data_IF_839416306291
#
_entry.id   IF_839416306291
#
_cell.length_a   1.000
_cell.length_b   1.000
_cell.length_c   1.000
_cell.angle_alpha   90.00
_cell.angle_beta   90.00
_cell.angle_gamma   90.00
#
_symmetry.space_group_name_H-M   'P 1'
#
loop_
_entity.id
_entity.type
_entity.pdbx_description
1 polymer ?
#
# COMPACT_ATOMS: atom_id res chain seq x y z
N UNK A 1 16.84 9.78 -5.15
CA UNK A 1 18.07 10.14 -5.27
C UNK A 1 17.79 9.89 -6.67
N UNK A 2 18.41 10.51 -7.67
CA UNK A 2 18.23 10.81 -9.12
C UNK A 2 18.87 9.29 -10.00
N UNK A 3 17.92 8.91 -10.71
CA UNK A 3 18.03 8.26 -12.13
C UNK A 3 19.29 8.84 -12.61
N UNK A 4 20.08 8.64 -12.76
CA UNK A 4 21.21 8.05 -13.83
C UNK A 4 21.13 7.29 -14.97
N UNK A 5 20.30 7.05 -15.90
CA UNK A 5 20.12 5.83 -17.20
C UNK A 5 21.63 6.47 -17.91
N UNK A 6 22.81 6.02 -17.31
CA UNK A 6 24.09 5.72 -18.79
C UNK A 6 23.90 4.76 -19.86
N UNK A 7 24.06 5.60 -20.90
CA UNK A 7 23.78 4.94 -22.31
C UNK A 7 24.92 4.71 -22.63
N UNK A 8 24.95 3.28 -23.00
CA UNK A 8 26.20 2.95 -23.16
C UNK A 8 27.30 2.64 -24.30
N UNK A 9 26.24 3.65 -25.33
CA UNK A 9 26.81 4.27 -26.39
C UNK A 9 27.57 5.13 -26.17
N UNK A 10 27.98 6.11 -25.47
CA UNK A 10 28.44 7.33 -24.67
C UNK A 10 29.60 7.26 -24.76
N UNK A 11 30.58 6.03 -24.45
CA UNK A 11 31.90 5.64 -23.85
C UNK A 11 32.69 5.91 -25.11
N UNK A 12 32.47 5.51 -26.40
CA UNK A 12 33.04 4.84 -27.39
C UNK A 12 33.36 6.57 -28.27
N UNK A 13 32.27 7.27 -28.22
CA UNK A 13 32.74 8.40 -28.86
C UNK A 13 33.99 9.30 -28.54
N UNK A 14 34.37 9.06 -27.75
CA UNK A 14 35.11 10.10 -26.68
C UNK A 14 36.60 9.74 -26.83
N UNK A 15 36.76 9.12 -27.54
CA UNK A 15 38.53 8.85 -27.98
C UNK A 15 38.48 9.25 -29.73
N UNK A 16 37.68 9.37 -30.18
CA UNK A 16 37.82 10.00 -31.59
C UNK A 16 38.02 11.67 -31.65
N UNK A 17 38.04 12.30 -30.45
CA UNK A 17 37.87 13.75 -30.17
C UNK A 17 39.18 14.21 -29.92
N UNK A 18 40.56 13.92 -30.00
CA UNK A 18 42.12 14.42 -29.21
C UNK A 18 42.53 13.97 -30.32
N UNK A 19 42.68 15.05 -31.36
CA UNK A 19 43.88 15.07 -32.03
C UNK A 19 43.43 16.31 -32.70
N UNK A 20 44.45 17.50 -32.33
CA UNK A 20 44.63 18.81 -32.37
C UNK A 20 44.93 19.18 -33.75
N UNK A 21 44.04 20.25 -34.59
CA UNK A 21 44.52 20.56 -35.67
C UNK A 21 44.93 21.99 -35.03
N UNK A 22 46.08 22.33 -36.17
CA UNK A 22 46.77 23.21 -37.05
C UNK A 22 47.78 23.88 -37.58
N UNK A 23 48.14 23.83 -38.79
CA UNK A 23 49.05 24.12 -39.99
C UNK A 23 49.87 24.96 -39.28
N UNK A 24 51.03 25.07 -40.40
CA UNK A 24 51.42 25.84 -40.97
C UNK A 24 52.56 25.26 -42.12
N UNK A 25 52.29 25.50 -43.35
CA UNK A 25 52.32 26.81 -44.27
C UNK A 25 53.44 27.35 -45.07
N UNK A 26 53.34 26.54 -46.51
CA UNK A 26 54.16 27.41 -47.35
C UNK A 26 53.92 26.37 -48.87
N UNK A 27 53.09 26.93 -49.64
CA UNK A 27 53.15 27.34 -51.21
C UNK A 27 53.85 28.01 -51.53
N UNK A 28 54.88 27.89 -52.47
CA UNK A 28 55.48 29.03 -53.43
C UNK A 28 57.13 28.55 -54.23
N UNK A 29 56.75 28.85 -55.18
CA UNK A 29 57.54 28.65 -56.68
C UNK A 29 57.90 27.54 -56.53
N UNK A 30 58.69 27.04 -58.04
CA UNK A 30 58.42 27.69 -59.49
C UNK A 30 59.02 26.91 -60.64
N UNK A 31 58.50 27.03 -61.86
CA UNK A 31 59.09 26.14 -63.21
C UNK A 31 60.41 27.08 -63.04
N UNK A 32 61.37 25.95 -64.27
CA UNK A 32 62.44 26.61 -64.97
C UNK A 32 63.58 25.43 -64.04
N UNK A 33 64.29 24.14 -64.09
CA UNK A 33 64.96 23.92 -65.75
C UNK A 33 65.90 23.15 -65.23
N UNK A 34 66.51 22.39 -66.17
CA UNK A 34 68.25 21.82 -65.99
C UNK A 34 68.57 21.07 -65.00
N UNK A 35 68.94 20.49 -65.09
CA UNK A 35 69.58 19.10 -66.52
C UNK A 35 70.07 18.21 -66.22
N UNK A 36 70.50 17.05 -67.00
CA UNK A 36 71.50 15.88 -66.66
C UNK A 36 70.80 14.75 -66.41
N UNK A 37 70.89 13.60 -67.10
CA UNK A 37 71.44 13.35 -68.60
C UNK A 37 70.62 12.03 -69.04
N UNK A 38 70.34 12.53 -70.09
CA UNK A 38 70.01 11.59 -71.06
C UNK A 38 71.30 10.91 -71.77
N UNK A 39 71.77 10.03 -71.86
CA UNK A 39 72.97 8.96 -72.60
C UNK A 39 72.17 8.64 -73.77
N UNK A 40 71.77 9.63 -74.99
CA UNK A 40 71.63 8.89 -76.11
C UNK A 40 72.66 8.81 -76.81
N UNK A 41 73.07 7.48 -77.43
CA UNK A 41 74.48 7.32 -77.76
C UNK A 41 74.18 7.68 -79.43
N UNK A 42 74.37 9.06 -79.53
CA UNK A 42 75.00 9.67 -80.66
C UNK A 42 76.27 9.32 -81.04
N UNK A 43 76.65 8.32 -82.62
CA UNK A 43 77.33 7.95 -83.38
C UNK A 43 78.05 9.90 -83.80
N UNK A 44 79.31 10.37 -83.36
CA UNK A 44 80.39 10.76 -83.79
C UNK A 44 81.40 10.23 -84.31
N UNK A 45 80.86 10.52 -86.25
CA UNK A 45 81.57 10.16 -87.21
C UNK A 45 82.97 11.52 -87.19
N UNK A 46 84.46 11.21 -86.92
CA UNK A 46 85.30 11.57 -86.88
C UNK A 46 86.25 11.42 -87.84
N UNK A 47 86.43 11.35 -88.73
CA UNK A 47 87.22 11.19 -89.94
C UNK A 47 88.84 11.00 -89.63
N UNK A 48 89.62 10.15 -89.16
CA UNK A 48 91.17 9.30 -89.43
C UNK A 48 92.23 10.35 -89.50
N UNK A 49 93.55 9.91 -89.21
CA UNK A 49 94.43 8.99 -89.35
C UNK A 49 94.93 8.74 -88.51
N UNK A 50 96.35 7.35 -88.56
CA UNK A 50 95.96 5.55 -87.72
C UNK A 50 96.97 5.58 -87.10
N UNK A 51 96.78 4.33 -86.33
CA UNK A 51 98.17 3.55 -85.89
C UNK A 51 98.63 3.87 -84.29
N UNK A 52 98.74 3.72 -83.25
CA UNK A 52 99.04 1.73 -82.93
C UNK A 52 98.27 1.25 -81.61
N UNK A 53 97.65 0.39 -81.79
CA UNK A 53 96.78 -0.37 -80.91
C UNK A 53 97.54 -1.36 -79.93
N UNK A 54 97.75 -1.63 -78.91
CA UNK A 54 97.78 -2.59 -77.82
C UNK A 54 97.59 -2.25 -76.46
N UNK A 55 97.65 -1.07 -76.28
CA UNK A 55 97.92 -0.39 -74.31
C UNK A 55 96.40 -0.24 -74.14
N UNK A 56 95.92 0.52 -75.10
CA UNK A 56 94.46 0.84 -74.58
C UNK A 56 93.01 -0.23 -74.78
N UNK A 57 93.20 -1.33 -75.48
CA UNK A 57 92.46 -2.05 -74.99
C UNK A 57 92.61 -2.97 -74.08
N UNK A 58 93.63 -3.28 -73.28
CA UNK A 58 93.34 -3.57 -71.84
C UNK A 58 92.90 -3.17 -70.87
N UNK A 59 93.15 -1.60 -70.97
CA UNK A 59 92.67 -0.84 -69.66
C UNK A 59 91.27 -0.84 -69.86
N UNK A 60 90.33 -0.58 -71.19
CA UNK A 60 89.58 -0.34 -71.16
C UNK A 60 88.90 -1.60 -70.99
N UNK A 61 88.68 -2.83 -71.33
CA UNK A 61 88.39 -4.82 -71.10
C UNK A 61 88.52 -4.16 -69.25
N UNK A 62 89.48 -3.46 -68.09
CA UNK A 62 89.90 -3.77 -66.85
C UNK A 62 88.70 -2.77 -66.47
N UNK A 63 88.11 -1.72 -67.01
CA UNK A 63 87.21 -1.19 -67.03
C UNK A 63 86.42 -1.25 -66.89
N UNK A 64 85.65 -1.75 -68.36
CA UNK A 64 84.43 -2.82 -68.71
C UNK A 64 84.14 -3.95 -67.10
N UNK A 65 85.31 -4.36 -67.04
CA UNK A 65 85.03 -5.16 -65.78
C UNK A 65 84.51 -5.21 -64.83
N UNK A 66 85.08 -3.77 -64.14
CA UNK A 66 85.20 -3.35 -62.80
C UNK A 66 83.96 -2.30 -63.03
N UNK A 67 82.95 -2.25 -64.00
CA UNK A 67 81.78 -1.40 -63.78
C UNK A 67 80.98 -2.44 -64.32
N UNK A 68 81.09 -3.48 -64.67
CA UNK A 68 80.33 -4.46 -64.55
C UNK A 68 80.39 -5.21 -63.49
N UNK A 69 81.22 -5.30 -62.37
CA UNK A 69 81.21 -5.82 -62.06
C UNK A 69 80.19 -5.17 -60.57
N UNK A 70 80.92 -3.60 -60.38
CA UNK A 70 79.92 -2.93 -59.56
C UNK A 70 78.49 -2.40 -59.79
N UNK A 71 78.08 -2.50 -61.31
CA UNK A 71 76.58 -2.44 -61.61
C UNK A 71 75.64 -3.97 -61.68
N UNK A 72 77.00 -5.13 -61.19
CA UNK A 72 76.08 -6.44 -61.25
C UNK A 72 76.01 -6.41 -59.52
N UNK A 73 76.67 -5.50 -58.98
CA UNK A 73 76.88 -5.53 -57.13
C UNK A 73 75.51 -4.99 -57.03
N UNK A 74 75.33 -3.39 -57.67
CA UNK A 74 74.28 -2.77 -57.48
C UNK A 74 72.71 -3.21 -57.70
N UNK A 75 73.21 -4.09 -58.72
CA UNK A 75 71.55 -4.88 -59.15
C UNK A 75 71.53 -6.15 -58.16
N UNK A 76 72.31 -6.63 -57.57
CA UNK A 76 71.87 -7.69 -56.52
C UNK A 76 71.41 -7.11 -55.33
N UNK A 77 72.03 -5.88 -54.75
CA UNK A 77 71.84 -5.03 -53.74
C UNK A 77 70.20 -4.23 -54.25
N UNK A 78 69.77 -4.16 -54.90
CA UNK A 78 68.80 -3.43 -55.50
C UNK A 78 67.77 -4.75 -55.70
N UNK A 79 67.91 -5.75 -56.29
CA UNK A 79 66.90 -6.94 -55.92
C UNK A 79 66.77 -7.66 -54.54
N UNK A 80 68.22 -7.73 -53.86
CA UNK A 80 68.02 -7.81 -52.12
C UNK A 80 66.99 -6.77 -51.30
N UNK A 81 66.87 -5.53 -51.51
CA UNK A 81 66.40 -4.63 -51.00
C UNK A 81 64.91 -4.66 -51.50
N UNK A 82 64.64 -4.80 -52.79
CA UNK A 82 63.23 -4.93 -53.45
C UNK A 82 62.63 -6.39 -52.99
N UNK A 83 63.32 -7.32 -52.82
CA UNK A 83 63.05 -8.98 -51.84
C UNK A 83 62.61 -8.46 -50.50
N UNK A 84 63.42 -7.64 -49.24
CA UNK A 84 63.29 -7.55 -48.52
C UNK A 84 61.61 -6.19 -48.40
N UNK A 85 61.75 -5.46 -49.21
CA UNK A 85 60.48 -4.12 -49.01
C UNK A 85 59.06 -5.49 -49.33
N UNK A 86 58.88 -6.29 -50.84
CA UNK A 86 58.46 -7.25 -50.85
C UNK A 86 57.62 -8.21 -49.07
N UNK A 87 58.91 -8.83 -48.61
CA UNK A 87 58.49 -9.25 -47.25
C UNK A 87 57.95 -8.41 -45.93
N UNK A 88 58.56 -7.29 -45.92
CA UNK A 88 58.17 -6.53 -45.10
C UNK A 88 56.40 -6.09 -45.33
N UNK A 89 56.39 -6.08 -46.77
CA UNK A 89 54.90 -5.81 -47.12
C UNK A 89 53.96 -6.65 -47.27
N UNK A 90 54.58 -7.71 -47.02
CA UNK A 90 53.82 -9.17 -46.90
C UNK A 90 53.24 -9.45 -45.19
N UNK A 91 53.89 -8.90 -44.18
CA UNK A 91 53.93 -8.99 -42.87
C UNK A 91 52.86 -8.00 -42.18
N UNK A 92 53.23 -6.18 -43.52
CA UNK A 92 51.58 -5.68 -42.84
C UNK A 92 50.77 -6.19 -43.15
N UNK A 93 50.72 -6.94 -44.40
CA UNK A 93 49.17 -7.39 -44.47
C UNK A 93 48.85 -8.58 -43.85
N UNK A 94 49.80 -9.26 -43.36
CA UNK A 94 49.37 -10.43 -42.27
C UNK A 94 48.78 -9.67 -41.04
N UNK A 95 49.45 -8.79 -40.98
CA UNK A 95 49.57 -7.95 -39.04
C UNK A 95 47.97 -7.32 -39.72
N UNK A 96 47.48 -6.59 -40.48
CA UNK A 96 46.53 -6.03 -40.67
C UNK A 96 45.14 -6.42 -41.25
N UNK A 97 45.42 -7.68 -41.75
CA UNK A 97 44.12 -9.12 -41.91
C UNK A 97 44.21 -9.99 -40.06
N UNK A 98 45.30 -10.34 -39.12
CA UNK A 98 44.47 -10.88 -37.87
C UNK A 98 44.41 -9.22 -36.92
N UNK A 99 44.70 -8.31 -36.85
CA UNK A 99 43.79 -7.19 -36.79
C UNK A 99 42.55 -6.95 -36.82
N UNK A 100 42.13 -7.21 -38.00
CA UNK A 100 40.17 -7.20 -38.10
C UNK A 100 39.77 -8.44 -37.54
N UNK A 101 39.99 -9.15 -37.64
CA UNK A 101 40.08 -10.82 -37.09
C UNK A 101 39.71 -10.55 -36.06
N UNK A 102 41.08 -10.02 -35.06
CA UNK A 102 40.57 -9.87 -33.39
C UNK A 102 39.80 -8.77 -33.34
N UNK A 103 39.81 -7.96 -34.04
CA UNK A 103 38.52 -6.92 -33.70
C UNK A 103 36.84 -7.03 -33.47
N UNK A 104 37.05 -8.33 -35.10
CA UNK A 104 35.60 -8.84 -35.17
C UNK A 104 35.20 -9.67 -34.21
N UNK A 105 36.30 -10.75 -33.71
CA UNK A 105 35.91 -11.81 -32.78
C UNK A 105 35.64 -11.03 -31.58
N UNK A 106 36.31 -9.96 -30.66
CA UNK A 106 35.92 -9.21 -29.80
C UNK A 106 34.61 -8.40 -29.77
N UNK A 107 34.34 -7.99 -30.88
CA UNK A 107 32.87 -7.20 -31.47
C UNK A 107 31.72 -8.21 -30.92
N UNK A 108 32.01 -9.26 -32.04
CA UNK A 108 31.03 -10.21 -31.65
C UNK A 108 31.38 -11.09 -30.32
N UNK A 109 31.94 -11.69 -29.80
CA UNK A 109 31.81 -11.67 -28.32
C UNK A 109 31.07 -10.64 -27.23
N UNK A 110 31.60 -9.55 -27.68
CA UNK A 110 30.75 -8.38 -26.73
C UNK A 110 29.64 -8.23 -26.83
N UNK A 111 29.35 -8.50 -28.16
CA UNK A 111 27.37 -8.64 -28.08
C UNK A 111 26.86 -10.04 -27.91
N UNK A 112 27.52 -11.17 -27.83
CA UNK A 112 26.96 -12.02 -27.41
C UNK A 112 27.12 -11.93 -25.88
N UNK A 113 28.24 -11.49 -24.87
CA UNK A 113 27.67 -11.18 -23.56
C UNK A 113 26.87 -10.35 -23.13
N UNK A 114 26.85 -9.31 -24.00
CA UNK A 114 25.60 -8.18 -23.63
C UNK A 114 24.05 -9.02 -23.63
N UNK A 115 24.07 -9.15 -24.79
CA UNK A 115 22.75 -10.28 -24.91
C UNK A 115 22.21 -11.07 -23.80
N UNK A 116 23.29 -11.53 -24.08
CA UNK A 116 22.91 -12.92 -22.48
C UNK A 116 23.03 -12.11 -21.03
N UNK A 117 23.88 -11.29 -20.87
CA UNK A 117 23.31 -10.24 -19.74
C UNK A 117 21.99 -9.55 -19.63
N UNK A 118 21.45 -9.55 -20.79
CA UNK A 118 20.41 -8.67 -21.22
C UNK A 118 19.18 -9.46 -20.78
N UNK A 119 19.23 -10.72 -21.42
CA UNK A 119 18.46 -11.94 -20.94
C UNK A 119 18.34 -12.29 -19.90
N UNK A 120 19.39 -12.64 -18.79
CA UNK A 120 19.45 -12.89 -17.78
C UNK A 120 18.78 -11.55 -16.66
N UNK A 121 19.21 -10.83 -16.92
CA UNK A 121 18.54 -9.92 -15.84
C UNK A 121 17.41 -9.87 -16.37
N UNK A 122 16.71 -9.88 -17.83
CA UNK A 122 15.22 -9.70 -18.24
C UNK A 122 14.04 -11.29 -16.98
N UNK A 123 15.17 -12.02 -17.11
CA UNK A 123 14.68 -13.72 -16.15
C UNK A 123 14.66 -13.20 -14.81
N UNK A 124 15.61 -12.58 -14.03
CA UNK A 124 16.08 -12.09 -12.80
C UNK A 124 14.92 -10.91 -12.37
N UNK A 125 14.35 -9.83 -13.40
CA UNK A 125 13.91 -9.34 -13.34
C UNK A 125 11.75 -9.97 -13.14
N UNK A 126 11.73 -10.65 -14.06
CA UNK A 126 10.26 -11.53 -13.98
C UNK A 126 10.65 -12.31 -12.81
N UNK A 127 11.16 -12.95 -12.06
CA UNK A 127 11.27 -13.67 -11.02
C UNK A 127 11.31 -12.73 -10.29
N UNK A 128 12.21 -11.88 -9.61
CA UNK A 128 11.54 -11.06 -8.65
C UNK A 128 10.42 -10.26 -8.32
N UNK A 129 9.35 -9.96 -9.61
CA UNK A 129 7.88 -9.30 -9.55
C UNK A 129 7.38 -10.42 -9.10
N UNK A 130 7.54 -11.92 -9.70
CA UNK A 130 6.66 -13.07 -9.08
C UNK A 130 7.27 -13.48 -7.46
N UNK A 131 8.35 -13.42 -7.00
CA UNK A 131 8.16 -13.41 -5.65
C UNK A 131 7.83 -12.16 -4.54
N UNK A 132 7.54 -10.79 -5.52
CA UNK A 132 6.79 -9.92 -4.14
C UNK A 132 5.05 -10.37 -4.32
N UNK A 133 4.57 -10.90 -5.43
CA UNK A 133 3.38 -11.25 -5.65
C UNK A 133 3.24 -11.90 -5.06
N UNK A 134 4.36 -13.32 -4.63
CA UNK A 134 3.62 -14.35 -3.79
C UNK A 134 3.94 -14.17 -2.27
N UNK A 135 4.98 -13.29 -1.84
CA UNK A 135 5.20 -12.95 -0.84
C UNK A 135 4.23 -11.99 -0.30
N UNK A 136 3.79 -10.84 -0.80
CA UNK A 136 2.27 -10.42 -0.81
C UNK A 136 1.09 -11.03 -0.49
N UNK A 137 1.00 -12.19 -1.20
CA UNK A 137 0.14 -13.06 -1.05
C UNK A 137 0.08 -13.86 0.06
N UNK A 138 0.86 -13.94 0.55
CA UNK A 138 1.31 -15.13 2.00
C UNK A 138 1.21 -13.99 3.10
N UNK A 139 1.13 -12.73 2.85
CA UNK A 139 1.47 -11.58 4.00
C UNK A 139 0.06 -11.52 4.01
N UNK A 140 -1.31 -11.45 3.34
CA UNK A 140 -2.46 -11.42 3.51
C UNK A 140 -3.00 -12.70 3.82
N UNK A 141 -2.45 -13.76 3.54
CA UNK A 141 -2.83 -14.69 3.69
C UNK A 141 -2.95 -15.10 5.13
N UNK A 142 -1.53 -15.00 5.84
CA UNK A 142 -1.31 -14.65 7.51
C UNK A 142 -1.83 -13.71 8.41
N UNK A 143 -2.32 -12.50 7.45
CA UNK A 143 -3.57 -11.63 8.27
C UNK A 143 -4.47 -12.00 8.37
N UNK A 144 -5.16 -12.56 7.45
CA UNK A 144 -6.30 -13.42 7.50
C UNK A 144 -6.63 -14.57 8.66
N UNK A 145 -5.63 -15.33 8.96
CA UNK A 145 -5.68 -16.42 9.58
C UNK A 145 -5.24 -16.08 11.40
N UNK A 146 -4.70 -14.76 11.41
CA UNK A 146 -4.29 -14.06 12.60
C UNK A 146 -5.36 -13.14 13.29
N UNK A 147 -6.55 -12.76 12.18
CA UNK A 147 -7.78 -12.53 12.54
C UNK A 147 -8.13 -13.77 12.61
N UNK A 148 -8.35 -14.61 12.57
CA UNK A 148 -9.47 -16.15 12.58
C UNK A 148 -9.11 -16.41 14.22
N UNK A 149 -10.54 -16.37 14.68
CA UNK A 149 -10.99 -16.55 16.44
C UNK A 149 -11.62 -17.92 16.05
N UNK A 150 -12.02 -18.60 16.93
CA UNK A 150 -12.76 -19.67 17.50
C UNK A 150 -13.26 -19.63 19.17
N UNK A 151 -14.57 -19.41 18.97
CA UNK A 151 -15.35 -19.64 20.42
C UNK A 151 -16.01 -20.62 20.28
N UNK A 152 -16.11 -21.33 21.95
CA UNK A 152 -17.16 -22.10 21.91
C UNK A 152 -17.87 -21.72 23.45
N UNK A 153 -19.08 -22.05 22.70
CA UNK A 153 -20.62 -21.19 23.47
C UNK A 153 -21.21 -22.16 23.74
N UNK A 154 -21.02 -22.41 25.38
CA UNK A 154 -21.85 -23.37 25.86
C UNK A 154 -21.96 -25.09 25.23
N UNK A 155 -20.69 -24.94 24.49
CA UNK A 155 -20.59 -26.32 23.67
C UNK A 155 -20.03 -26.57 22.36
N UNK A 156 -21.08 -25.37 21.84
CA UNK A 156 -21.19 -25.28 19.97
C UNK A 156 -19.78 -24.36 19.75
N UNK A 157 -19.34 -25.04 18.55
CA UNK A 157 -18.06 -24.21 18.60
C UNK A 157 -18.48 -23.18 17.20
N UNK A 158 -18.37 -21.58 17.36
CA UNK A 158 -18.13 -20.78 15.96
C UNK A 158 -16.79 -20.14 16.17
N UNK A 159 -16.77 -19.80 14.57
CA UNK A 159 -15.61 -18.97 13.92
C UNK A 159 -15.87 -17.82 13.37
N UNK A 160 -15.20 -16.66 13.58
CA UNK A 160 -14.91 -15.59 13.03
C UNK A 160 -13.86 -14.84 13.54
N UNK A 161 -13.82 -13.27 13.05
CA UNK A 161 -12.79 -12.67 12.78
C UNK A 161 -13.06 -11.91 14.11
N UNK A 162 -11.17 -11.35 14.59
CA UNK A 162 -11.34 -10.49 15.88
C UNK A 162 -11.90 -8.98 15.33
N UNK A 163 -11.92 -8.67 14.22
CA UNK A 163 -12.39 -7.85 13.79
C UNK A 163 -13.89 -7.51 13.73
N UNK A 164 -15.04 -8.79 13.46
CA UNK A 164 -15.99 -8.69 14.01
C UNK A 164 -16.58 -8.46 15.37
N UNK A 165 -15.77 -9.12 16.52
CA UNK A 165 -15.89 -9.12 17.88
C UNK A 165 -15.30 -8.05 18.56
N UNK A 166 -14.66 -7.46 18.16
CA UNK A 166 -14.64 -5.53 18.40
C UNK A 166 -15.16 -4.42 17.36
N UNK A 167 -16.24 -5.00 16.57
CA UNK A 167 -16.79 -3.97 16.08
C UNK A 167 -17.66 -3.24 17.34
N UNK A 168 -17.97 -3.36 18.12
CA UNK A 168 -18.57 -2.69 19.71
C UNK A 168 -18.20 -3.01 20.44
N UNK A 169 -16.78 -1.42 20.11
CA UNK A 169 -15.98 -1.79 21.71
C UNK A 169 -16.32 -1.48 23.14
N UNK A 170 -17.57 -1.42 23.20
CA UNK A 170 -17.82 -1.19 24.84
C UNK A 170 -18.16 -2.72 24.71
N UNK A 171 -18.52 -3.83 24.36
CA UNK A 171 -19.08 -5.00 24.04
C UNK A 171 -18.32 -5.91 25.30
N UNK A 172 -18.86 -6.45 25.70
CA UNK A 172 -17.60 -7.87 26.52
C UNK A 172 -17.14 -8.49 25.75
N UNK A 173 -17.47 -8.66 24.27
CA UNK A 173 -16.72 -9.28 23.19
C UNK A 173 -15.43 -8.53 22.58
N UNK A 174 -15.53 -7.25 22.70
CA UNK A 174 -14.63 -6.56 22.06
C UNK A 174 -13.80 -6.54 23.92
N UNK A 175 -14.25 -6.51 24.79
CA UNK A 175 -12.77 -6.23 25.79
C UNK A 175 -12.42 -8.08 26.18
N UNK A 176 -13.18 -9.09 25.70
CA UNK A 176 -12.38 -10.31 25.97
C UNK A 176 -11.23 -10.17 24.86
N UNK A 177 -11.11 -9.62 23.76
CA UNK A 177 -10.44 -9.65 22.93
C UNK A 177 -9.44 -8.64 22.76
N UNK A 178 -9.30 -7.58 23.96
CA UNK A 178 -8.87 -6.47 23.97
C UNK A 178 -6.96 -5.86 24.50
N UNK A 179 -6.51 -5.60 24.17
CA UNK A 179 -4.96 -5.16 24.20
C UNK A 179 -4.87 -5.81 25.63
N UNK A 180 -5.29 -5.37 26.22
CA UNK A 180 -5.21 -5.75 27.55
C UNK A 180 -6.21 -7.02 28.32
N UNK A 181 -6.62 -7.51 26.96
CA UNK A 181 -6.84 -9.24 28.06
C UNK A 181 -6.24 -10.41 28.06
N UNK A 182 -6.76 -11.16 29.49
CA UNK A 182 -5.99 -11.59 30.37
C UNK A 182 -6.47 -13.19 29.84
N UNK A 183 -7.44 -13.68 29.02
CA UNK A 183 -7.95 -14.42 28.75
C UNK A 183 -7.28 -15.62 27.47
N UNK A 184 -7.18 -16.62 28.54
CA UNK A 184 -6.36 -17.82 27.53
C UNK A 184 -6.83 -18.43 26.44
N UNK A 185 -6.69 -18.67 25.65
CA UNK A 185 -7.89 -20.18 24.60
C UNK A 185 -7.40 -21.71 25.34
N UNK A 186 -8.26 -22.19 25.37
CA UNK A 186 -8.40 -23.55 25.74
C UNK A 186 -6.94 -24.30 24.84
N UNK A 187 -7.09 -26.20 25.10
CA UNK A 187 -6.26 -26.29 24.07
C UNK A 187 -6.24 -26.60 23.00
N UNK A 188 -7.02 -26.34 21.93
CA UNK A 188 -8.37 -26.36 20.46
C UNK A 188 -7.69 -25.06 20.26
N UNK A 189 -7.35 -24.32 20.66
CA UNK A 189 -7.18 -22.42 20.54
C UNK A 189 -8.48 -21.63 20.66
N UNK A 190 -9.59 -22.74 21.17
CA UNK A 190 -10.79 -21.91 21.22
C UNK A 190 -10.59 -21.12 22.35
N UNK A 191 -11.90 -20.10 22.62
CA UNK A 191 -12.01 -19.38 23.66
C UNK A 191 -13.65 -19.79 24.59
N UNK A 192 -13.67 -20.38 25.51
CA UNK A 192 -14.87 -20.57 25.93
C UNK A 192 -15.75 -19.55 26.82
N UNK A 193 -17.16 -19.63 26.04
CA UNK A 193 -18.00 -18.58 27.20
C UNK A 193 -19.15 -19.73 27.33
N UNK A 194 -19.25 -19.66 28.84
CA UNK A 194 -20.50 -19.82 29.89
C UNK A 194 -22.01 -19.51 29.17
N UNK A 195 -22.14 -19.68 28.13
CA UNK A 195 -23.98 -19.13 27.90
C UNK A 195 -24.44 -20.21 26.60
N UNK A 196 -25.73 -19.77 26.38
CA UNK A 196 -26.53 -20.94 25.52
C UNK A 196 -26.18 -20.54 24.22
N UNK A 197 -25.80 -21.53 23.12
CA UNK A 197 -25.38 -20.94 21.88
C UNK A 197 -26.63 -20.83 21.14
N UNK A 198 -27.76 -21.34 21.41
CA UNK A 198 -28.90 -20.80 20.57
C UNK A 198 -29.22 -19.85 20.14
N UNK A 199 -28.56 -18.48 20.84
CA UNK A 199 -29.21 -16.95 20.00
C UNK A 199 -27.95 -16.26 19.48
N UNK A 200 -26.89 -17.17 19.83
CA UNK A 200 -25.11 -16.67 19.49
C UNK A 200 -25.07 -16.00 18.47
N UNK A 201 -25.57 -17.33 17.62
CA UNK A 201 -25.63 -16.39 15.66
C UNK A 201 -25.70 -15.54 15.72
N UNK A 202 -27.08 -14.70 16.10
CA UNK A 202 -27.87 -13.84 15.64
C UNK A 202 -26.42 -12.66 16.35
N UNK A 203 -26.32 -12.72 17.59
CA UNK A 203 -25.21 -11.87 18.26
C UNK A 203 -24.21 -11.23 17.42
N UNK A 204 -23.60 -12.49 16.38
CA UNK A 204 -22.09 -13.01 15.37
C UNK A 204 -22.86 -11.57 13.99
N UNK A 205 -24.12 -12.22 13.60
CA UNK A 205 -24.58 -11.64 12.36
C UNK A 205 -25.27 -10.15 13.01
N UNK A 206 -25.59 -9.59 13.92
CA UNK A 206 -25.37 -8.27 14.68
C UNK A 206 -23.70 -7.69 14.34
N UNK A 207 -22.97 -8.15 14.92
CA UNK A 207 -21.53 -7.73 15.11
C UNK A 207 -20.91 -7.60 13.33
N UNK A 208 -21.71 -8.41 12.53
CA UNK A 208 -21.19 -8.37 11.03
C UNK A 208 -21.60 -6.94 10.60
N UNK A 209 -22.78 -7.10 10.85
CA UNK A 209 -23.73 -6.26 9.70
C UNK A 209 -24.62 -4.96 10.76
N UNK A 210 -24.38 -4.62 12.17
CA UNK A 210 -24.59 -3.80 13.04
C UNK A 210 -26.40 -3.23 12.95
N UNK A 211 -26.97 -4.40 12.42
CA UNK A 211 -28.31 -4.89 11.84
C UNK A 211 -29.27 -5.55 12.60
N UNK A 212 -30.38 -5.18 12.95
CA UNK A 212 -31.34 -6.61 13.04
C UNK A 212 -32.05 -6.89 12.36
N UNK A 213 -32.34 -8.33 11.66
CA UNK A 213 -32.85 -8.62 10.27
C UNK A 213 -34.27 -8.36 10.28
N UNK A 214 -34.95 -7.99 9.40
CA UNK A 214 -36.70 -8.07 9.80
C UNK A 214 -37.11 -9.09 10.09
N UNK A 215 -37.29 -9.88 10.00
CA UNK A 215 -37.52 -11.40 10.14
C UNK A 215 -37.75 -11.63 11.63
N UNK A 216 -36.80 -11.21 12.52
CA UNK A 216 -36.43 -11.15 13.68
C UNK A 216 -37.30 -10.28 14.32
N UNK A 217 -37.62 -8.66 13.89
CA UNK A 217 -38.23 -7.73 14.75
C UNK A 217 -39.65 -8.16 14.67
N UNK A 218 -40.36 -9.16 13.71
CA UNK A 218 -42.19 -10.06 14.13
C UNK A 218 -42.15 -10.83 14.96
N UNK A 219 -40.84 -11.53 15.61
CA UNK A 219 -40.74 -12.60 15.88
C UNK A 219 -40.63 -12.36 17.54
N UNK A 220 -41.31 -12.09 18.15
CA UNK A 220 -41.25 -11.24 19.57
C UNK A 220 -40.78 -12.26 20.56
N UNK A 221 -41.06 -14.03 20.56
CA UNK A 221 -39.87 -14.20 20.93
C UNK A 221 -38.76 -14.30 21.05
N UNK A 222 -38.39 -14.76 19.87
CA UNK A 222 -36.75 -14.76 19.28
C UNK A 222 -36.41 -13.09 19.61
N UNK A 223 -37.11 -12.23 19.53
CA UNK A 223 -36.43 -10.92 19.74
C UNK A 223 -36.15 -10.84 20.93
N UNK A 224 -37.08 -11.34 22.09
CA UNK A 224 -36.72 -11.33 23.58
C UNK A 224 -35.54 -12.06 24.22
N UNK A 225 -35.11 -13.04 23.58
CA UNK A 225 -34.02 -14.00 23.75
C UNK A 225 -32.45 -13.54 22.66
N UNK A 226 -32.50 -12.64 22.02
CA UNK A 226 -31.44 -12.16 21.64
C UNK A 226 -31.60 -10.73 22.34
N UNK A 227 -31.93 -9.87 23.05
CA UNK A 227 -32.27 -9.06 23.97
C UNK A 227 -31.84 -9.50 25.68
N UNK A 228 -31.39 -10.48 25.61
CA UNK A 228 -31.22 -11.08 27.11
C UNK A 228 -29.50 -11.22 26.59
N UNK A 229 -29.48 -12.14 25.30
CA UNK A 229 -27.76 -12.38 25.17
C UNK A 229 -27.54 -10.83 24.76
N UNK A 230 -28.08 -9.61 24.02
CA UNK A 230 -27.60 -8.75 24.14
C UNK A 230 -27.21 -7.81 25.41
N UNK A 231 -27.93 -7.76 26.36
CA UNK A 231 -27.38 -7.74 27.59
C UNK A 231 -26.36 -8.32 27.97
N UNK A 232 -25.88 -10.11 28.27
CA UNK A 232 -25.14 -10.35 28.79
C UNK A 232 -23.58 -10.20 28.26
N UNK A 233 -23.81 -9.75 26.57
CA UNK A 233 -22.71 -9.08 25.98
C UNK A 233 -22.40 -8.08 26.23
N UNK A 234 -23.28 -6.82 26.95
CA UNK A 234 -23.50 -5.90 26.69
C UNK A 234 -23.37 -5.19 25.46
N UNK A 235 -23.70 -5.45 24.64
CA UNK A 235 -24.04 -4.71 23.78
C UNK A 235 -25.07 -3.68 23.24
N UNK A 236 -24.92 -2.75 24.14
CA UNK A 236 -26.21 -1.41 24.04
C UNK A 236 -26.49 -0.79 23.02
N UNK A 237 -25.73 -1.14 21.53
CA UNK A 237 -26.16 -0.42 20.62
C UNK A 237 -27.25 -1.74 19.50
N UNK A 238 -26.88 -3.14 19.74
CA UNK A 238 -27.91 -3.90 19.35
C UNK A 238 -29.61 -3.67 20.60
N UNK A 239 -28.98 -3.37 21.45
CA UNK A 239 -30.07 -3.40 22.68
C UNK A 239 -31.00 -1.64 21.78
N UNK A 240 -30.24 -0.85 21.61
CA UNK A 240 -30.93 0.49 21.23
C UNK A 240 -31.83 0.44 19.96
N UNK A 241 -31.31 -0.95 18.72
CA UNK A 241 -32.00 -1.08 18.08
C UNK A 241 -33.98 -1.65 18.18
N UNK A 242 -33.71 -2.31 19.07
CA UNK A 242 -35.25 -2.71 19.33
C UNK A 242 -36.35 -1.67 19.45
N UNK A 243 -35.92 -0.19 19.86
CA UNK A 243 -36.52 0.66 19.90
C UNK A 243 -36.55 1.48 18.69
N UNK A 244 -36.01 1.53 17.54
CA UNK A 244 -35.79 1.84 16.44
C UNK A 244 -37.23 2.09 15.85
N UNK A 245 -37.78 1.17 15.95
CA UNK A 245 -38.72 1.19 14.69
C UNK A 245 -40.25 1.83 15.50
N UNK A 246 -40.26 1.94 16.60
CA UNK A 246 -41.16 2.30 17.52
C UNK A 246 -41.65 3.77 17.60
N UNK A 247 -42.97 4.59 17.07
CA UNK A 247 -42.95 5.88 17.13
C UNK A 247 -42.73 6.72 17.74
N UNK A 248 -41.75 7.58 17.44
CA UNK A 248 -41.13 8.64 18.15
C UNK A 248 -42.25 9.77 18.45
N UNK A 249 -41.96 9.75 19.85
CA UNK A 249 -43.17 11.54 20.26
C UNK A 249 -41.79 12.32 20.15
N UNK A 250 -42.35 13.82 19.71
CA UNK A 250 -41.47 15.18 20.26
C UNK A 250 -42.24 16.10 21.07
N UNK A 251 -41.80 16.86 21.82
CA UNK A 251 -41.78 17.79 23.30
C UNK A 251 -43.36 18.37 23.06
N UNK A 252 -43.48 19.17 21.70
CA UNK A 252 -44.84 19.27 21.55
C UNK A 252 -45.34 18.22 21.73
N UNK A 253 -45.56 17.43 20.44
CA UNK A 253 -46.40 16.20 20.78
C UNK A 253 -47.05 15.83 22.42
N UNK A 254 -45.56 15.48 23.23
CA UNK A 254 -45.92 15.27 24.59
C UNK A 254 -46.81 16.47 25.27
N UNK A 255 -46.20 18.31 24.99
CA UNK A 255 -46.80 19.25 25.71
C UNK A 255 -48.56 18.83 25.20
N UNK A 256 -48.92 18.92 24.52
CA UNK A 256 -50.38 18.53 23.51
C UNK A 256 -50.98 17.74 24.31
N UNK A 257 -50.45 16.59 24.32
CA UNK A 257 -50.90 15.10 25.40
C UNK A 257 -51.29 15.21 26.61
N UNK A 258 -50.08 16.03 27.26
CA UNK A 258 -50.04 16.13 28.68
C UNK A 258 -49.78 17.56 28.74
N UNK A 259 -50.55 18.35 28.85
CA UNK A 259 -50.41 19.99 29.38
C UNK A 259 -49.74 19.70 30.65
N UNK A 260 -48.28 20.80 30.74
CA UNK A 260 -47.61 20.92 31.68
C UNK A 260 -48.71 21.76 32.91
N UNK A 261 -48.61 21.12 34.09
CA UNK A 261 -49.60 22.25 34.48
C UNK A 261 -49.14 23.28 34.89
N UNK A 262 -49.69 24.53 34.63
CA UNK A 262 -49.58 26.02 34.79
C UNK A 262 -49.42 25.71 36.54
N UNK A 263 -48.59 26.84 36.18
CA UNK A 263 -48.20 27.38 38.32
C UNK A 263 -49.38 28.08 38.33
N UNK A 264 -49.97 27.73 39.53
CA UNK A 264 -51.32 28.17 40.30
C UNK A 264 -50.77 29.32 41.26
N UNK A 265 -50.99 30.34 40.95
CA UNK A 265 -50.78 31.31 42.26
C UNK A 265 -51.78 31.59 42.77
N UNK A 266 -51.42 30.67 44.07
CA UNK A 266 -52.56 30.91 45.14
C UNK A 266 -51.43 31.19 46.46
N UNK A 267 -51.53 31.87 46.98
CA UNK A 267 -50.40 32.32 48.10
C UNK A 267 -50.37 30.91 48.73
N UNK A 268 -48.83 30.54 48.89
CA UNK A 268 -47.76 29.81 49.31
C UNK A 268 -47.62 28.52 49.22
N UNK A 269 -48.65 27.74 48.01
CA UNK A 269 -48.27 26.21 47.92
C UNK A 269 -48.39 26.27 46.35
N UNK A 270 -47.10 25.84 45.90
CA UNK A 270 -47.90 25.53 44.25
C UNK A 270 -47.70 24.17 44.11
N UNK A 271 -49.49 23.92 43.81
CA UNK A 271 -49.66 22.27 43.70
C UNK A 271 -50.01 22.15 42.51
N UNK A 272 -48.65 21.53 41.66
CA UNK A 272 -49.04 20.83 40.68
C UNK A 272 -49.77 19.88 40.77
N UNK A 273 -50.62 19.64 40.02
CA UNK A 273 -52.13 18.19 40.33
C UNK A 273 -50.75 17.37 39.62
N UNK A 274 -50.99 15.83 40.03
CA UNK A 274 -50.11 14.99 39.60
C UNK A 274 -51.50 14.67 37.97
N UNK A 275 -50.53 14.41 37.08
CA UNK A 275 -50.87 13.82 35.86
C UNK A 275 -50.36 12.44 35.88
N UNK A 276 -51.46 11.32 35.33
CA UNK A 276 -51.15 10.15 34.66
C UNK A 276 -50.97 10.49 33.62
N UNK A 277 -49.77 9.96 32.90
CA UNK A 277 -49.20 9.82 31.79
C UNK A 277 -48.94 8.00 31.31
N UNK A 278 -49.48 8.11 30.37
CA UNK A 278 -49.68 6.78 29.46
C UNK A 278 -48.90 6.78 28.00
N UNK A 279 -48.03 6.29 27.98
CA UNK A 279 -46.80 6.56 26.90
C UNK A 279 -45.51 5.02 26.98
N UNK A 280 -46.46 3.89 27.37
CA UNK A 280 -45.86 2.66 26.65
C UNK A 280 -45.51 2.31 25.13
N UNK A 281 -44.71 1.64 25.01
CA UNK A 281 -44.22 1.38 23.49
C UNK A 281 -44.01 2.71 22.88
N UNK A 282 -43.29 3.91 23.16
CA UNK A 282 -42.99 4.72 22.48
C UNK A 282 -41.40 5.11 22.58
N UNK A 283 -41.23 5.95 21.94
CA UNK A 283 -39.80 6.43 21.40
C UNK A 283 -39.81 7.61 22.09
N UNK A 284 -39.53 7.91 23.15
CA UNK A 284 -39.38 9.49 23.83
C UNK A 284 -37.87 10.07 24.02
N UNK A 285 -37.06 9.42 23.44
CA UNK A 285 -35.60 9.83 23.37
C UNK A 285 -35.19 11.10 23.88
N UNK A 286 -34.53 11.39 24.37
CA UNK A 286 -34.34 13.18 24.98
C UNK A 286 -35.42 13.98 25.62
N UNK A 287 -36.77 13.52 25.26
CA UNK A 287 -37.84 14.33 25.93
C UNK A 287 -37.65 14.49 27.42
N UNK A 288 -38.09 15.96 27.77
CA UNK A 288 -37.91 16.60 28.99
C UNK A 288 -39.55 16.57 29.76
N UNK A 289 -39.23 16.00 31.22
CA UNK A 289 -40.46 16.31 31.58
C UNK A 289 -40.34 16.98 33.24
N UNK A 290 -39.11 17.72 33.11
CA UNK A 290 -39.06 18.59 34.32
C UNK A 290 -40.70 19.88 34.63
N UNK A 291 -40.77 20.10 35.35
CA UNK A 291 -41.87 20.48 35.90
C UNK A 291 -43.07 19.64 35.26
N UNK A 292 -43.20 18.61 35.01
CA UNK A 292 -44.24 17.64 35.27
C UNK A 292 -44.43 17.30 36.83
N UNK A 293 -45.92 16.70 37.17
CA UNK A 293 -45.67 16.36 38.60
C UNK A 293 -46.68 14.62 37.82
N UNK A 294 -45.73 13.81 38.39
CA UNK A 294 -46.04 11.98 37.26
C UNK A 294 -46.66 11.62 38.16
N UNK A 295 -47.70 10.98 38.57
CA UNK A 295 -48.78 10.54 39.20
C UNK A 295 -48.20 8.83 39.44
N UNK A 296 -47.93 8.32 40.41
CA UNK A 296 -47.75 6.66 40.02
C UNK A 296 -48.34 5.96 39.71
N UNK A 297 -49.21 5.67 39.10
CA UNK A 297 -50.52 5.33 37.71
C UNK A 297 -49.75 5.49 36.29
N UNK A 298 -48.76 6.34 36.18
CA UNK A 298 -47.98 6.70 35.19
C UNK A 298 -47.36 5.22 34.54
N UNK A 299 -47.06 5.02 33.14
CA UNK A 299 -46.53 4.22 32.54
C UNK A 299 -45.85 4.27 31.53
N UNK A 300 -44.50 3.96 31.40
CA UNK A 300 -43.25 4.52 30.26
C UNK A 300 -43.36 2.64 30.00
N UNK A 301 -43.60 1.58 30.43
CA UNK A 301 -43.15 0.25 29.82
C UNK A 301 -42.80 0.38 28.37
N UNK A 302 -41.85 -0.38 28.41
CA UNK A 302 -41.50 -1.19 26.79
C UNK A 302 -40.81 -0.13 26.17
N UNK A 303 -40.88 1.32 26.46
CA UNK A 303 -40.51 2.80 25.75
C UNK A 303 -38.87 3.36 25.80
N UNK A 304 -38.48 3.64 24.76
CA UNK A 304 -37.27 4.50 24.93
C UNK A 304 -37.23 5.46 25.30
N UNK A 305 -36.60 5.70 26.64
CA UNK A 305 -36.46 6.66 27.93
C UNK A 305 -35.23 7.30 27.69
N UNK A 306 -34.12 6.91 26.54
CA UNK A 306 -33.11 7.48 26.75
C UNK A 306 -32.47 8.74 26.58
N UNK A 307 -31.73 9.61 27.61
CA UNK A 307 -31.25 10.88 27.84
C UNK A 307 -32.26 11.36 28.19
N UNK A 308 -33.21 11.02 28.56
CA UNK A 308 -35.03 11.65 29.12
C UNK A 308 -34.70 12.32 30.48
N UNK A 309 -34.93 13.62 30.52
CA UNK A 309 -34.63 14.50 31.67
C UNK A 309 -35.53 14.42 32.48
N UNK A 310 -35.76 13.80 33.74
CA UNK A 310 -36.51 14.00 34.72
C UNK A 310 -35.98 14.32 36.23
N UNK A 311 -34.58 15.13 36.04
CA UNK A 311 -34.42 15.52 37.50
C UNK A 311 -35.18 16.39 37.87
N UNK A 312 -36.23 17.40 37.17
CA UNK A 312 -36.48 18.43 38.14
C UNK A 312 -38.49 17.87 37.55
N UNK A 313 -38.90 16.80 37.23
CA UNK A 313 -39.84 16.28 37.41
C UNK A 313 -40.41 15.76 38.60
N UNK A 314 -41.53 15.75 39.28
CA UNK A 314 -42.11 15.49 40.95
C UNK A 314 -42.89 14.01 40.59
N UNK A 315 -42.00 13.23 41.37
CA UNK A 315 -43.05 12.12 41.36
C UNK A 315 -44.21 11.71 42.75
N UNK A 316 -45.36 11.96 42.47
CA UNK A 316 -46.40 11.43 43.52
C UNK A 316 -45.80 10.06 44.15
N UNK A 317 -45.91 10.22 45.66
CA UNK A 317 -46.02 8.98 46.49
C UNK A 317 -47.34 8.43 46.34
N UNK A 318 -47.79 6.79 46.33
CA UNK A 318 -48.94 6.09 46.18
C UNK A 318 -48.51 4.42 47.29
N UNK A 319 -49.26 4.46 48.39
CA UNK A 319 -49.42 2.72 49.03
C UNK A 319 -49.28 1.96 47.48
N UNK A 320 -50.07 1.69 46.73
CA UNK A 320 -50.61 0.74 45.74
C UNK A 320 -50.23 0.53 44.24
N UNK A 321 -49.75 2.09 43.91
CA UNK A 321 -49.00 2.48 42.53
C UNK A 321 -47.46 2.59 42.70
N UNK A 322 -46.63 2.39 42.08
CA UNK A 322 -45.43 3.31 41.56
C UNK A 322 -45.36 3.30 39.81
N UNK A 323 -45.08 4.08 39.68
CA UNK A 323 -44.53 4.45 37.93
C UNK A 323 -43.99 3.23 37.61
N UNK A 324 -44.50 2.71 36.34
CA UNK A 324 -43.87 1.49 35.37
C UNK A 324 -43.54 1.99 34.19
N UNK A 325 -41.66 1.60 34.68
CA UNK A 325 -40.28 1.62 33.77
C UNK A 325 -40.22 0.25 33.03
N UNK A 326 -41.07 -0.49 33.44
CA UNK A 326 -40.37 -2.29 32.98
C UNK A 326 -40.32 -2.20 31.51
N UNK A 327 -38.92 -2.96 32.04
CA UNK A 327 -38.55 -3.69 29.91
C UNK A 327 -38.68 -2.06 29.34
N UNK A 328 -37.66 -0.88 30.04
CA UNK A 328 -37.88 0.38 29.11
C UNK A 328 -36.08 0.79 28.73
N UNK A 329 -36.20 1.71 27.75
CA UNK A 329 -34.09 1.69 27.71
C UNK A 329 -33.94 2.97 28.31
N UNK A 330 -33.21 3.10 29.28
CA UNK A 330 -33.29 4.65 30.41
C UNK A 330 -31.68 4.89 30.47
N UNK A 331 -30.66 4.19 29.21
CA UNK A 331 -29.38 4.48 29.67
C UNK A 331 -29.31 6.21 28.96
N UNK A 332 -28.34 6.88 30.34
CA UNK A 332 -28.26 8.56 30.06
C UNK A 332 -29.79 8.81 30.64
N UNK A 333 -30.96 8.26 31.38
CA UNK A 333 -31.98 9.04 31.65
C UNK A 333 -31.93 9.65 33.10
N UNK A 334 -32.30 10.80 33.29
CA UNK A 334 -31.72 11.40 34.60
C UNK A 334 -32.74 11.63 35.57
N UNK A 335 -33.14 10.48 36.30
CA UNK A 335 -34.04 10.59 37.70
C UNK A 335 -33.64 11.25 38.45
N UNK A 336 -34.70 11.43 39.22
CA UNK A 336 -34.21 12.28 40.84
C UNK A 336 -34.28 11.44 41.77
N UNK A 337 -33.00 11.68 42.56
CA UNK A 337 -32.39 10.64 43.75
C UNK A 337 -33.70 10.42 44.80
N UNK A 338 -34.05 9.12 44.94
CA UNK A 338 -34.69 9.08 46.65
C UNK A 338 -34.62 10.02 47.95
N UNK A 339 -35.43 10.55 48.48
CA UNK A 339 -35.29 11.60 49.21
C UNK A 339 -34.95 13.08 48.76
N UNK A 340 -35.43 13.38 48.06
CA UNK A 340 -35.28 14.70 46.97
C UNK A 340 -36.49 15.51 47.09
N UNK A 341 -36.90 16.50 47.19
CA UNK A 341 -37.87 17.20 47.01
C UNK A 341 -38.94 17.15 45.43
N UNK A 342 -38.43 16.28 44.75
CA UNK A 342 -38.53 15.57 43.49
C UNK A 342 -38.98 14.29 43.41
N UNK A 343 -38.37 13.29 44.44
CA UNK A 343 -38.57 12.44 45.06
C UNK A 343 -38.26 11.59 46.23
N UNK A 344 -39.55 11.90 47.02
CA UNK A 344 -39.56 11.49 48.70
C UNK A 344 -39.32 10.25 48.96
N UNK A 345 -38.63 9.83 49.76
CA UNK A 345 -38.04 8.49 50.39
C UNK A 345 -39.36 7.81 50.40
N UNK A 346 -39.87 6.37 49.91
CA UNK A 346 -40.22 5.50 49.44
C UNK A 346 -41.10 5.86 48.32
N UNK A 347 -40.88 6.74 47.48
CA UNK A 347 -41.22 6.48 46.43
C UNK A 347 -40.50 5.22 45.19
N UNK A 348 -41.09 4.60 44.97
CA UNK A 348 -40.57 3.07 44.14
C UNK A 348 -40.75 3.17 42.89
N UNK A 349 -39.98 2.84 41.77
CA UNK A 349 -40.55 2.72 40.60
C UNK A 349 -40.19 1.13 39.80
N UNK A 350 -41.42 0.71 39.27
CA UNK A 350 -41.25 -0.62 38.47
C UNK A 350 -40.11 -0.42 37.31
N UNK A 351 -39.22 -1.08 37.81
CA UNK A 351 -37.99 -0.91 36.85
C UNK A 351 -37.44 -2.52 36.57
N UNK A 352 -38.58 -3.22 36.42
CA UNK A 352 -38.11 -5.18 36.17
C UNK A 352 -38.14 -4.87 34.98
N UNK A 353 -36.96 -5.63 34.41
CA UNK A 353 -36.33 -5.74 33.12
C UNK A 353 -35.40 -4.32 32.24
N UNK A 354 -35.92 -3.17 33.02
CA UNK A 354 -35.69 -2.13 32.65
C UNK A 354 -33.73 -2.29 31.92
N UNK A 355 -33.36 -0.98 31.10
CA UNK A 355 -32.21 -1.13 30.88
C UNK A 355 -31.42 0.15 30.88
N UNK A 356 -30.22 0.68 32.35
CA UNK A 356 -30.15 1.74 32.83
C UNK A 356 -28.52 1.70 32.69
N UNK A 357 -28.13 2.47 32.88
CA UNK A 357 -26.46 2.58 33.43
C UNK A 357 -26.02 1.70 34.97
N UNK A 358 -25.66 0.97 34.55
CA UNK A 358 -24.95 0.28 36.14
C UNK A 358 -23.86 1.23 36.49
N UNK A 359 -23.92 2.51 36.38
CA UNK A 359 -23.42 3.45 37.27
C UNK A 359 -23.90 5.02 37.90
N UNK A 360 -24.63 4.69 39.24
CA UNK A 360 -24.06 5.26 40.20
C UNK A 360 -25.36 4.98 40.91
#
# INVERSE_FOLDING_TARGET
MQDTNIDPIAFFDHLAATSPSSKNGSSFFSKSDDSQANYSIETVKQQNPPIQHAQSIHFQQVWNNLVDEHTAEQQALSRHLKSQLNALEEVDDHFRKANIDLHLKIENTYYELSSDIHHHKQQLEGEKTQFEVEKKLIKEIHQFRDEKIKLNVGGQLFETSLSTLRKDPNSMLANMFGENSKIMPDADNSYFIDRDSTYFRLVLNYLRDLQIPTGIINDHKVMDELMQEARFYKLYDLLRLKWSHIPRMTQDELHRLYPPPKPFSSQNHTAYRPIVIQLEKKNLANLDFSGYHIDPRSNFSESNLENCHFEHAKFGFDFDHQVDFSYSFLLGACLPPEGTENRASGVQFNLEGAILDNLK
#
